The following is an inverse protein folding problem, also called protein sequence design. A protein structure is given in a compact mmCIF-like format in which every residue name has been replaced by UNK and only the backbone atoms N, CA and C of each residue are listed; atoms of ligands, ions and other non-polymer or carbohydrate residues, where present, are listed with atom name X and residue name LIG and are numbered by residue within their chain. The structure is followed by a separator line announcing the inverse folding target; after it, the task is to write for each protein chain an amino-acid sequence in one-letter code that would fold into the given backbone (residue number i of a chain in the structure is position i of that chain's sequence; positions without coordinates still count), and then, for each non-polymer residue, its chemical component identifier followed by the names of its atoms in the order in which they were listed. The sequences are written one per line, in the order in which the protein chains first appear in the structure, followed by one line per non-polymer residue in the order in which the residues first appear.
data_IF_167631870855
#
_entry.id   IF_167631870855
#
_cell.length_a   1.000
_cell.length_b   1.000
_cell.length_c   1.000
_cell.angle_alpha   90.00
_cell.angle_beta   90.00
_cell.angle_gamma   90.00
#
_symmetry.space_group_name_H-M   'P 1'
#
loop_
_entity.id
_entity.type
_entity.pdbx_description
1 polymer ?
#
# COMPACT_ATOMS: atom_id res chain seq x y z
N UNK A 1 -12.22 33.65 0.05
CA UNK A 1 -12.61 31.85 0.44
C UNK A 1 -11.92 31.67 -0.96
N UNK A 2 -11.97 31.78 -2.35
CA UNK A 2 -10.74 31.24 -3.12
C UNK A 2 -9.47 30.85 -3.41
N UNK A 3 -8.74 32.08 -2.40
CA UNK A 3 -7.22 32.04 -2.51
C UNK A 3 -7.03 31.34 -0.67
N UNK A 4 -7.90 31.75 -0.07
CA UNK A 4 -7.79 30.52 1.14
C UNK A 4 -7.42 28.74 1.03
N UNK A 5 -8.58 29.15 -0.17
CA UNK A 5 -8.77 27.14 -0.32
C UNK A 5 -7.47 27.40 -1.37
N UNK A 6 -6.90 27.94 -2.02
CA UNK A 6 -5.66 27.22 -2.84
C UNK A 6 -4.46 27.17 -1.55
N UNK A 7 -3.94 28.45 -0.56
CA UNK A 7 -3.04 28.44 -0.02
C UNK A 7 -3.72 27.65 1.52
N UNK A 8 -4.47 26.24 1.37
CA UNK A 8 -5.26 25.60 2.45
C UNK A 8 -5.51 26.55 3.87
N UNK A 9 -5.72 27.40 3.50
CA UNK A 9 -6.54 28.37 5.10
C UNK A 9 -7.37 27.43 5.87
N UNK A 10 -8.45 27.07 4.89
CA UNK A 10 -9.43 25.91 5.60
C UNK A 10 -8.98 24.62 5.97
N UNK A 11 -7.86 24.64 5.74
CA UNK A 11 -7.24 23.13 6.66
C UNK A 11 -6.58 23.82 7.88
N UNK A 12 -5.61 24.87 8.15
CA UNK A 12 -5.41 25.39 8.50
C UNK A 12 -6.52 25.43 10.11
N UNK A 13 -7.77 26.51 9.49
CA UNK A 13 -8.55 26.37 10.19
C UNK A 13 -9.64 25.27 11.12
N UNK A 14 -9.23 23.87 10.08
CA UNK A 14 -9.78 22.55 10.66
C UNK A 14 -8.57 22.15 11.63
N UNK A 15 -7.51 22.35 11.46
CA UNK A 15 -6.15 21.86 12.65
C UNK A 15 -6.28 22.28 13.72
N UNK A 16 -6.51 23.92 14.04
CA UNK A 16 -6.50 24.33 14.96
C UNK A 16 -7.66 24.46 15.76
N UNK A 17 -8.98 24.09 14.94
CA UNK A 17 -10.65 23.04 15.68
C UNK A 17 -10.39 22.48 16.04
N UNK A 18 -9.33 21.27 15.63
CA UNK A 18 -9.24 20.23 16.02
C UNK A 18 -8.44 19.52 17.31
N UNK A 19 -7.47 20.84 17.01
CA UNK A 19 -5.71 20.95 18.16
C UNK A 19 -7.01 21.04 19.84
N UNK A 20 -8.02 21.69 19.51
CA UNK A 20 -8.58 22.28 20.85
C UNK A 20 -9.75 21.79 21.30
N UNK A 21 -10.44 20.80 20.01
CA UNK A 21 -11.83 20.37 20.53
C UNK A 21 -11.50 18.22 20.64
N UNK A 22 -10.49 18.06 19.97
CA UNK A 22 -10.42 17.01 19.78
C UNK A 22 -8.97 16.44 19.48
N UNK A 23 -7.90 16.57 20.40
CA UNK A 23 -6.58 15.71 19.91
C UNK A 23 -6.47 14.39 19.67
N UNK A 24 -7.82 13.55 19.61
CA UNK A 24 -7.04 12.05 19.16
C UNK A 24 -8.00 12.01 17.73
N UNK A 25 -8.77 13.21 17.29
CA UNK A 25 -9.12 13.13 15.71
C UNK A 25 -8.19 14.25 15.47
N UNK A 26 -7.51 15.21 15.72
CA UNK A 26 -6.13 15.51 15.04
C UNK A 26 -5.06 14.61 14.97
N UNK A 27 -3.97 13.92 15.85
CA UNK A 27 -3.69 13.32 15.75
C UNK A 27 -3.86 12.10 14.37
N UNK A 28 -4.81 11.91 14.60
CA UNK A 28 -5.62 10.25 13.82
C UNK A 28 -5.43 11.04 12.13
N UNK A 29 -5.92 12.47 11.77
CA UNK A 29 -6.13 13.01 10.68
C UNK A 29 -4.86 13.32 9.94
N UNK A 30 -4.10 14.22 11.11
CA UNK A 30 -2.98 14.96 10.54
C UNK A 30 -1.55 14.36 10.65
N UNK A 31 -1.86 12.71 10.98
CA UNK A 31 -0.73 12.16 11.48
C UNK A 31 0.67 12.63 10.38
N UNK A 32 0.17 12.34 9.17
CA UNK A 32 1.51 12.66 7.99
C UNK A 32 2.14 14.10 8.47
N UNK A 33 1.36 15.18 8.62
CA UNK A 33 1.60 16.58 8.82
C UNK A 33 2.37 17.11 10.05
N UNK A 34 2.27 15.78 11.41
CA UNK A 34 2.80 15.61 12.46
C UNK A 34 4.28 15.11 12.29
N UNK A 35 4.27 14.04 11.53
CA UNK A 35 5.37 13.02 11.45
C UNK A 35 6.28 14.55 10.24
N UNK A 36 6.16 15.43 9.38
CA UNK A 36 6.62 16.31 8.69
C UNK A 36 6.93 17.37 9.04
N UNK A 37 6.48 17.75 10.66
CA UNK A 37 6.65 19.07 11.39
C UNK A 37 6.02 20.26 10.79
N UNK A 38 4.79 20.10 10.27
CA UNK A 38 3.79 21.22 9.41
C UNK A 38 2.87 21.12 10.50
N UNK A 39 2.35 22.50 10.96
CA UNK A 39 2.08 23.05 11.71
C UNK A 39 1.02 24.17 10.47
N UNK A 40 -0.50 24.32 11.39
CA UNK A 40 -1.73 24.97 10.52
C UNK A 40 -1.23 26.49 10.26
N UNK A 41 -0.23 27.21 11.02
CA UNK A 41 0.52 28.41 10.56
C UNK A 41 1.04 28.65 9.15
N UNK A 42 1.81 27.53 9.13
CA UNK A 42 2.76 26.69 8.24
C UNK A 42 2.53 26.76 6.83
N UNK A 43 0.93 26.09 6.66
CA UNK A 43 0.50 25.93 5.30
C UNK A 43 0.31 26.74 4.53
N UNK A 44 0.07 28.56 4.50
CA UNK A 44 0.33 29.05 3.76
C UNK A 44 1.68 29.27 3.10
N UNK A 45 2.59 29.73 3.48
CA UNK A 45 4.67 29.52 3.42
C UNK A 45 4.67 28.59 2.55
N UNK A 46 4.15 27.18 3.04
CA UNK A 46 4.39 25.75 2.49
C UNK A 46 4.10 26.00 1.01
N UNK A 47 2.73 26.36 0.79
CA UNK A 47 1.97 26.10 -0.78
C UNK A 47 3.04 27.40 -1.21
N UNK A 48 2.92 28.53 -1.51
CA UNK A 48 4.20 29.57 -1.80
C UNK A 48 5.02 28.97 -1.64
N UNK A 49 6.27 28.84 -1.78
CA UNK A 49 7.31 28.43 -1.36
C UNK A 49 7.30 26.89 -2.81
N UNK A 50 5.97 26.10 -2.44
CA UNK A 50 6.24 25.14 -3.90
C UNK A 50 5.83 25.64 -4.87
N UNK A 51 4.86 26.81 -4.86
CA UNK A 51 4.36 27.24 -6.72
C UNK A 51 5.39 27.89 -6.79
N UNK A 52 6.46 28.85 -6.22
CA UNK A 52 7.86 29.29 -6.55
C UNK A 52 8.56 28.04 -7.06
N UNK A 53 8.97 27.13 -6.52
CA UNK A 53 9.49 26.34 -6.75
C UNK A 53 9.65 25.19 -7.82
N UNK A 54 7.94 24.73 -8.51
CA UNK A 54 7.34 24.68 -9.63
C UNK A 54 7.61 26.08 -10.52
N UNK A 55 7.26 27.17 -11.03
CA UNK A 55 7.69 27.93 -11.63
C UNK A 55 8.91 27.74 -12.00
N UNK A 56 9.86 27.80 -11.11
CA UNK A 56 11.40 27.99 -11.36
C UNK A 56 11.83 26.70 -12.30
N UNK A 57 11.46 25.19 -12.02
CA UNK A 57 11.61 24.53 -12.62
C UNK A 57 9.89 23.31 -12.61
N UNK A 58 9.65 23.52 -13.66
CA UNK A 58 8.32 22.24 -14.36
C UNK A 58 9.00 21.51 -14.85
N UNK A 59 10.00 20.91 -14.72
CA UNK A 59 10.32 19.49 -15.68
C UNK A 59 9.43 18.07 -14.58
N UNK A 60 9.39 17.31 -14.91
CA UNK A 60 8.75 16.39 -14.46
C UNK A 60 10.39 15.63 -13.45
N UNK A 61 10.09 15.48 -12.07
CA UNK A 61 10.96 14.45 -12.06
C UNK A 61 11.09 12.87 -11.81
N UNK A 62 12.39 12.01 -11.78
CA UNK A 62 12.79 10.78 -12.52
C UNK A 62 11.79 9.94 -11.86
N UNK A 63 11.60 8.75 -12.64
CA UNK A 63 10.29 7.91 -11.64
C UNK A 63 11.65 7.17 -10.91
N UNK A 64 10.57 6.76 -10.02
CA UNK A 64 11.14 5.81 -9.06
C UNK A 64 11.31 4.58 -9.55
N UNK A 65 12.22 3.47 -10.09
CA UNK A 65 11.83 2.25 -10.35
C UNK A 65 11.63 0.86 -9.05
N UNK A 66 10.42 1.16 -9.00
CA UNK A 66 10.25 0.03 -8.18
C UNK A 66 10.89 -1.70 -8.27
N UNK A 67 11.57 -1.93 -7.52
CA UNK A 67 12.61 -3.23 -7.74
C UNK A 67 11.58 -4.63 -6.90
N UNK A 68 10.83 -5.45 -7.11
CA UNK A 68 10.23 -6.11 -6.14
C UNK A 68 10.47 -7.58 -6.63
N UNK A 69 10.83 -8.50 -5.58
CA UNK A 69 10.94 -10.23 -4.95
C UNK A 69 10.48 -10.68 -6.40
N UNK A 70 11.48 -10.58 -6.95
CA UNK A 70 11.10 -12.06 -8.13
C UNK A 70 11.30 -13.33 -7.79
N UNK A 71 11.50 -13.69 -6.58
CA UNK A 71 11.74 -15.04 -6.31
C UNK A 71 10.49 -15.99 -6.16
N UNK A 72 9.23 -15.64 -6.20
CA UNK A 72 7.73 -16.22 -6.03
C UNK A 72 7.38 -16.81 -7.46
N UNK A 73 7.81 -18.07 -7.66
CA UNK A 73 7.47 -18.19 -8.49
C UNK A 73 6.10 -19.22 -8.62
N UNK A 74 4.99 -19.19 -9.69
CA UNK A 74 4.11 -20.21 -9.25
C UNK A 74 4.05 -21.61 -9.60
N UNK A 75 3.85 -22.38 -9.21
CA UNK A 75 3.73 -23.87 -9.73
C UNK A 75 3.38 -24.09 -10.95
N UNK A 76 4.55 -24.60 -11.80
CA UNK A 76 4.20 -24.87 -13.60
C UNK A 76 3.12 -25.77 -13.20
N UNK A 77 2.48 -25.57 -14.60
CA UNK A 77 1.12 -26.38 -14.62
C UNK A 77 1.57 -27.87 -14.88
N UNK A 78 0.75 -28.79 -13.92
CA UNK A 78 1.47 -30.31 -14.57
C UNK A 78 1.23 -30.69 -16.18
N UNK A 79 1.92 -31.09 -16.58
CA UNK A 79 1.86 -32.28 -17.99
C UNK A 79 0.97 -33.09 -18.10
N UNK A 80 0.02 -33.69 -18.89
CA UNK A 80 -0.85 -34.76 -18.91
C UNK A 80 -0.22 -36.28 -18.47
N UNK A 81 1.19 -36.54 -18.84
CA UNK A 81 1.67 -37.28 -17.89
C UNK A 81 1.90 -37.57 -16.51
N UNK A 82 2.17 -36.46 -16.18
CA UNK A 82 2.34 -35.81 -14.57
C UNK A 82 1.41 -36.40 -14.28
N UNK A 83 0.20 -35.95 -14.48
CA UNK A 83 -1.32 -36.21 -13.96
C UNK A 83 -1.33 -37.37 -13.91
N UNK A 84 -1.17 -38.49 -15.18
CA UNK A 84 -1.81 -39.73 -14.94
C UNK A 84 -0.95 -40.35 -14.48
N UNK A 85 0.49 -40.03 -14.16
CA UNK A 85 1.30 -40.77 -13.28
C UNK A 85 0.91 -40.69 -11.73
N UNK A 86 0.36 -39.92 -11.27
CA UNK A 86 -0.37 -38.79 -9.85
C UNK A 86 -1.53 -39.83 -10.24
N UNK A 87 -1.95 -39.84 -11.38
CA UNK A 87 -3.64 -40.53 -10.86
C UNK A 87 -3.58 -42.43 -10.23
N UNK A 88 -2.64 -42.57 -11.19
CA UNK A 88 -2.33 -43.92 -10.47
C UNK A 88 -1.24 -43.96 -9.40
N UNK A 89 -0.58 -43.41 -9.30
CA UNK A 89 -0.03 -43.86 -7.39
C UNK A 89 -1.20 -43.50 -6.79
N UNK A 90 -1.90 -42.76 -7.06
CA UNK A 90 -3.16 -42.60 -5.92
C UNK A 90 -3.70 -43.89 -5.73
N UNK A 91 -4.34 -44.52 -7.27
CA UNK A 91 -4.75 -46.09 -7.38
C UNK A 91 -4.01 -46.98 -6.75
N UNK A 92 -2.87 -46.89 -6.75
CA UNK A 92 -2.27 -48.00 -6.03
C UNK A 92 -1.68 -47.82 -4.86
N UNK A 93 -1.80 -46.55 -4.07
CA UNK A 93 -1.60 -46.53 -2.83
C UNK A 93 -3.29 -47.10 -2.26
N UNK A 94 -3.70 -46.60 -2.76
CA UNK A 94 -5.66 -46.79 -2.29
C UNK A 94 -6.02 -48.73 -2.59
N UNK A 95 -5.42 -49.02 -3.28
CA UNK A 95 -5.19 -50.97 -3.24
C UNK A 95 -4.42 -51.11 -2.55
N UNK A 96 -3.21 -51.02 -2.09
CA UNK A 96 -2.66 -51.15 -1.07
C UNK A 96 -3.38 -51.17 0.24
N UNK A 97 -3.51 -49.80 0.79
CA UNK A 97 -4.40 -49.53 1.72
C UNK A 97 -5.70 -50.90 1.92
N UNK A 98 -5.85 -51.50 1.18
CA UNK A 98 -7.80 -52.26 0.80
C UNK A 98 -7.15 -53.50 0.96
N UNK A 99 -5.94 -54.18 0.00
CA UNK A 99 -5.22 -55.07 0.31
C UNK A 99 -4.62 -55.44 2.10
N UNK A 100 -4.14 -54.02 3.25
CA UNK A 100 -4.12 -53.95 3.60
C UNK A 100 -4.68 -54.20 4.87
N UNK A 101 -5.90 -54.18 4.60
CA UNK A 101 -7.44 -53.86 5.39
C UNK A 101 -7.79 -55.24 5.69
N UNK A 102 -7.93 -55.83 4.31
CA UNK A 102 -8.87 -57.08 4.22
C UNK A 102 -7.84 -58.35 4.82
N UNK A 103 -6.28 -58.13 4.98
CA UNK A 103 -5.61 -59.07 5.70
C UNK A 103 -5.28 -58.83 7.20
N UNK A 104 -6.26 -57.77 8.07
CA UNK A 104 -6.49 -57.45 9.51
C UNK A 104 -8.05 -57.97 10.01
#
# INVERSE_FOLDING_TARGET
MHKERIFAGHVGEYMEYLEEEDNQKFNSQFKSYVEAEIDADGLEELYEGVHEAIREDPSPAEKKTHDFDKSYKRKAKLTLAERKAGIKAKKDAKLAELEESDEE
#
